data_IF_139384403933
#
_entry.id   IF_139384403933
#
_cell.length_a   1.000
_cell.length_b   1.000
_cell.length_c   1.000
_cell.angle_alpha   90.00
_cell.angle_beta   90.00
_cell.angle_gamma   90.00
#
_symmetry.space_group_name_H-M   'P 1'
#
loop_
_entity.id
_entity.type
_entity.pdbx_description
1 polymer ?
#
# COMPACT_ATOMS: atom_id res chain seq x y z
N UNK A 1 -17.28 -24.93 69.41
CA UNK A 1 -16.80 -26.15 68.03
C UNK A 1 -17.73 -25.17 67.18
N UNK A 2 -17.18 -23.87 66.63
CA UNK A 2 -15.36 -24.09 66.24
C UNK A 2 -15.97 -23.87 64.65
N UNK A 3 -16.32 -22.90 63.82
CA UNK A 3 -15.06 -22.73 62.87
C UNK A 3 -15.36 -23.24 61.60
N UNK A 4 -15.36 -22.17 60.06
CA UNK A 4 -14.45 -21.08 59.73
C UNK A 4 -15.54 -20.35 58.84
N UNK A 5 -14.82 -19.13 58.72
CA UNK A 5 -15.48 -18.30 57.67
C UNK A 5 -14.65 -17.65 56.56
N UNK A 6 -15.01 -18.19 55.62
CA UNK A 6 -14.60 -17.50 54.38
C UNK A 6 -14.77 -16.43 53.74
N UNK A 7 -14.25 -15.84 53.91
CA UNK A 7 -14.50 -14.47 53.39
C UNK A 7 -13.66 -14.62 52.15
N UNK A 8 -13.92 -14.13 50.62
CA UNK A 8 -13.54 -13.89 49.73
C UNK A 8 -14.04 -12.77 48.91
N UNK A 9 -13.67 -11.45 49.51
CA UNK A 9 -13.19 -10.72 49.01
C UNK A 9 -12.63 -10.45 47.71
N UNK A 10 -13.18 -10.34 46.11
CA UNK A 10 -11.95 -10.39 45.19
C UNK A 10 -13.35 -10.00 43.99
N UNK A 11 -13.04 -8.83 44.22
CA UNK A 11 -13.50 -7.78 42.87
C UNK A 11 -12.36 -6.86 42.56
N UNK A 12 -11.68 -6.87 41.95
CA UNK A 12 -11.13 -6.10 41.25
C UNK A 12 -11.54 -5.84 39.94
N UNK A 13 -11.91 -5.33 39.25
CA UNK A 13 -11.94 -4.49 38.47
C UNK A 13 -10.58 -4.83 37.19
N UNK A 14 -10.21 -5.45 36.42
CA UNK A 14 -9.90 -4.91 35.56
C UNK A 14 -10.38 -4.95 34.28
N UNK A 15 -10.83 -3.41 33.76
CA UNK A 15 -11.10 -2.82 32.90
C UNK A 15 -10.19 -3.44 31.11
N UNK A 16 -11.15 -4.48 30.92
CA UNK A 16 -10.75 -5.02 29.62
C UNK A 16 -11.70 -3.60 28.45
N UNK A 17 -10.90 -2.67 28.41
CA UNK A 17 -11.03 -1.63 27.89
C UNK A 17 -11.51 -2.38 26.21
N UNK A 18 -12.20 -2.16 25.44
CA UNK A 18 -12.62 -2.18 24.16
C UNK A 18 -11.62 -1.92 23.42
N UNK A 19 -10.10 -3.01 23.09
CA UNK A 19 -8.78 -2.51 22.17
C UNK A 19 -9.46 -1.65 21.02
N UNK A 20 -9.14 0.23 21.05
CA UNK A 20 -9.56 1.07 19.94
C UNK A 20 -9.19 0.20 18.64
N UNK A 21 -9.92 -0.36 18.10
CA UNK A 21 -9.71 -0.88 16.44
C UNK A 21 -8.26 -0.96 16.58
N UNK A 22 -8.19 -2.22 16.46
CA UNK A 22 -5.99 -2.37 16.02
C UNK A 22 -6.51 -2.39 14.77
N UNK A 23 -5.80 -1.43 13.80
CA UNK A 23 -5.85 -1.81 12.24
C UNK A 23 -5.44 -3.12 11.98
N UNK A 24 -6.19 -3.73 10.85
CA UNK A 24 -5.88 -5.03 11.05
C UNK A 24 -4.55 -5.53 10.83
N UNK A 25 -3.51 -6.02 11.70
CA UNK A 25 -2.40 -6.15 12.26
C UNK A 25 -2.03 -6.63 11.09
N UNK A 26 -0.65 -6.28 10.18
CA UNK A 26 0.45 -7.24 10.25
C UNK A 26 0.06 -7.79 8.91
N UNK A 27 -0.50 -6.74 7.61
CA UNK A 27 -0.67 -7.39 6.36
C UNK A 27 0.59 -6.87 4.95
N UNK A 28 1.01 -5.76 5.82
CA UNK A 28 2.17 -4.70 4.87
C UNK A 28 3.79 -5.27 5.69
N UNK A 29 3.70 -6.98 5.65
CA UNK A 29 5.40 -7.20 6.09
C UNK A 29 6.12 -6.16 5.05
N UNK A 30 7.75 -5.97 5.23
CA UNK A 30 8.41 -5.66 4.62
C UNK A 30 8.88 -6.81 3.85
N UNK A 31 8.24 -6.38 2.29
CA UNK A 31 8.71 -6.81 1.28
C UNK A 31 10.40 -6.78 0.65
N UNK A 32 11.14 -7.72 0.11
CA UNK A 32 12.03 -7.78 -1.08
C UNK A 32 11.91 -6.71 -1.75
N UNK A 33 10.81 -6.19 -2.16
CA UNK A 33 11.00 -4.59 -3.27
C UNK A 33 10.69 -3.64 -2.53
N UNK A 34 10.49 -3.72 -1.34
CA UNK A 34 10.49 -2.79 -0.26
C UNK A 34 11.93 -1.84 -0.07
N UNK A 35 12.35 -2.20 -0.91
CA UNK A 35 13.75 -1.38 -0.27
C UNK A 35 14.07 -0.37 -0.60
N UNK A 36 13.11 -0.41 -2.22
CA UNK A 36 13.68 1.09 -2.73
C UNK A 36 12.25 2.49 -2.28
N UNK A 37 11.57 1.61 -1.42
CA UNK A 37 10.53 2.78 -1.21
C UNK A 37 10.82 4.17 -0.33
N UNK A 38 12.06 3.71 0.49
CA UNK A 38 11.91 5.41 0.74
C UNK A 38 12.44 6.54 -0.49
N UNK A 39 13.31 5.74 -1.27
CA UNK A 39 13.72 6.61 -2.78
C UNK A 39 12.46 7.08 -3.51
N UNK A 40 11.14 6.29 -3.61
CA UNK A 40 10.45 6.51 -4.33
C UNK A 40 10.28 5.77 -5.81
N UNK A 41 11.79 5.03 -6.10
CA UNK A 41 11.72 4.06 -7.03
C UNK A 41 11.09 2.84 -7.09
N UNK A 42 10.71 2.60 -5.68
CA UNK A 42 9.60 1.32 -5.58
C UNK A 42 8.74 0.72 -6.47
N UNK A 43 8.59 -0.45 -6.66
CA UNK A 43 7.09 -0.33 -7.52
C UNK A 43 6.23 -1.28 -6.57
N UNK A 44 5.35 -0.76 -6.40
CA UNK A 44 4.16 -1.04 -5.50
C UNK A 44 3.37 -2.46 -5.86
N UNK A 45 3.58 -3.11 -5.10
CA UNK A 45 2.57 -4.69 -5.56
C UNK A 45 1.33 -4.36 -5.63
N UNK A 46 0.75 -5.20 -6.86
CA UNK A 46 -0.86 -5.23 -7.30
C UNK A 46 -1.51 -5.94 -6.39
N UNK A 47 -1.20 -7.54 -5.83
CA UNK A 47 -1.84 -8.06 -5.00
C UNK A 47 -2.36 -7.56 -3.21
N UNK A 48 -1.18 -7.03 -3.13
CA UNK A 48 -1.40 -6.36 -1.70
C UNK A 48 -2.74 -5.83 -1.16
N UNK A 49 -3.24 -4.93 -2.28
CA UNK A 49 -4.59 -4.71 -1.47
C UNK A 49 -5.87 -4.89 -2.34
N UNK A 50 -5.44 -6.00 -3.42
CA UNK A 50 -6.50 -6.82 -4.37
C UNK A 50 -7.17 -7.26 -3.76
N UNK A 51 -6.43 -8.75 -3.18
CA UNK A 51 -7.56 -9.69 -2.46
C UNK A 51 -7.30 -9.27 -1.32
N UNK A 52 -8.60 -9.82 -0.52
CA UNK A 52 -8.91 -10.26 1.17
C UNK A 52 -8.03 -11.24 1.73
N UNK A 53 -6.63 -11.78 1.32
CA UNK A 53 -5.80 -12.60 1.73
C UNK A 53 -4.52 -11.70 1.43
N UNK A 54 -4.56 -10.86 0.55
CA UNK A 54 -3.04 -9.81 0.85
C UNK A 54 -2.18 -10.64 -0.46
N UNK A 55 -1.22 -10.34 -0.03
CA UNK A 55 0.11 -10.84 -1.54
C UNK A 55 0.46 -12.11 -0.73
N UNK A 56 0.35 -12.72 -1.93
CA UNK A 56 0.55 -15.20 -1.76
C UNK A 56 2.04 -14.52 -1.66
N UNK A 57 2.72 -13.72 -2.33
CA UNK A 57 4.22 -14.00 -1.84
C UNK A 57 4.70 -13.48 -0.71
N UNK A 58 4.50 -13.12 -0.08
CA UNK A 58 4.73 -12.61 1.65
C UNK A 58 5.52 -11.78 1.56
N UNK A 59 6.57 -12.19 2.40
CA UNK A 59 7.64 -11.51 2.92
C UNK A 59 8.94 -11.59 1.26
N UNK A 60 9.02 -12.47 0.66
CA UNK A 60 9.39 -12.69 -0.95
C UNK A 60 8.78 -11.95 -1.99
N UNK A 61 8.28 -10.95 -2.12
CA UNK A 61 7.39 -10.32 -2.49
C UNK A 61 8.52 -9.48 -3.12
N UNK A 62 8.89 -9.63 -4.38
CA UNK A 62 9.28 -8.72 -5.31
C UNK A 62 8.97 -7.47 -5.60
N UNK A 63 8.23 -6.49 -5.32
CA UNK A 63 6.69 -5.27 -5.27
C UNK A 63 6.83 -5.05 -3.57
N UNK A 64 6.82 -3.62 -3.78
CA UNK A 64 6.58 -2.65 -2.08
C UNK A 64 5.51 -3.17 -1.51
N UNK A 65 5.51 -3.39 -0.47
CA UNK A 65 4.49 -3.39 0.38
C UNK A 65 4.11 -2.35 1.11
N UNK A 66 4.86 -1.43 1.54
CA UNK A 66 4.88 -0.33 2.30
C UNK A 66 4.12 0.68 1.06
N UNK A 67 3.82 0.61 0.08
CA UNK A 67 3.00 1.42 -0.78
C UNK A 67 1.53 1.52 -0.16
N UNK A 68 0.77 3.02 -0.13
CA UNK A 68 -0.87 2.88 0.31
C UNK A 68 -1.56 1.97 -0.75
N UNK A 69 -2.60 2.21 -0.07
CA UNK A 69 -3.80 1.45 -1.25
C UNK A 69 -4.04 2.73 -2.03
N UNK A 70 -3.99 1.58 -3.63
CA UNK A 70 -4.59 2.66 -4.67
C UNK A 70 -3.11 3.24 -5.27
N UNK A 71 -1.54 3.28 -5.03
CA UNK A 71 -0.75 3.47 -5.75
C UNK A 71 -0.15 3.18 -6.88
N UNK A 72 -0.51 1.73 -7.00
CA UNK A 72 -0.59 1.11 -8.59
C UNK A 72 -1.06 2.03 -9.16
N UNK A 73 -2.83 2.34 -8.93
CA UNK A 73 -3.66 3.20 -10.23
C UNK A 73 -2.79 4.79 -10.11
N UNK A 74 -2.65 4.98 -9.04
CA UNK A 74 -1.90 6.36 -9.24
C UNK A 74 -0.59 6.60 -10.23
N UNK A 75 -0.08 5.54 -9.87
CA UNK A 75 1.35 5.45 -10.93
C UNK A 75 1.33 5.34 -12.41
N UNK A 76 0.26 4.42 -12.42
CA UNK A 76 0.03 3.90 -13.89
C UNK A 76 -0.87 5.35 -14.34
N UNK A 77 -1.79 6.24 -13.93
CA UNK A 77 -1.98 7.30 -13.89
C UNK A 77 -1.16 8.45 -14.80
N UNK A 78 -0.23 8.49 -13.59
CA UNK A 78 0.96 9.51 -13.89
C UNK A 78 1.54 9.42 -15.13
N UNK A 79 2.23 7.72 -15.37
CA UNK A 79 3.17 7.30 -16.65
C UNK A 79 2.31 7.81 -17.55
N UNK A 80 0.68 7.43 -17.41
CA UNK A 80 -0.11 7.54 -18.97
C UNK A 80 -0.32 9.35 -19.42
N UNK A 81 -0.01 10.09 -18.32
CA UNK A 81 -0.16 11.36 -17.85
C UNK A 81 1.34 11.70 -18.86
N UNK A 82 2.30 11.42 -18.34
CA UNK A 82 3.58 11.80 -18.78
C UNK A 82 4.12 11.74 -20.45
N UNK A 83 3.21 10.51 -20.70
CA UNK A 83 3.51 9.85 -21.93
C UNK A 83 2.52 10.83 -23.08
N UNK A 84 1.16 10.97 -22.54
CA UNK A 84 0.61 12.01 -23.94
C UNK A 84 0.75 13.17 -24.01
N UNK A 85 1.51 13.99 -22.56
CA UNK A 85 1.78 15.15 -22.44
C UNK A 85 3.04 15.35 -23.62
N UNK A 86 4.16 14.54 -23.39
CA UNK A 86 5.46 14.34 -24.18
C UNK A 86 4.91 14.10 -25.67
N UNK A 87 4.26 13.26 -26.51
CA UNK A 87 3.51 13.19 -27.50
C UNK A 87 2.95 14.39 -27.66
N UNK A 88 2.33 15.22 -27.39
CA UNK A 88 1.40 16.33 -27.75
C UNK A 88 2.81 17.38 -28.16
N UNK A 89 3.62 17.53 -26.99
CA UNK A 89 4.65 18.38 -27.05
C UNK A 89 5.11 18.11 -28.64
N UNK A 90 5.87 16.42 -28.82
CA UNK A 90 6.47 16.21 -29.56
C UNK A 90 5.98 16.99 -31.12
N UNK A 91 4.63 16.50 -31.33
CA UNK A 91 3.15 16.88 -32.02
C UNK A 91 3.54 18.48 -32.42
N UNK A 92 3.10 19.18 -31.38
CA UNK A 92 3.16 20.78 -31.30
C UNK A 92 4.75 21.43 -32.12
N UNK A 93 5.94 20.44 -31.45
CA UNK A 93 7.10 20.95 -32.14
C UNK A 93 7.04 20.52 -33.61
N UNK A 94 6.42 19.47 -34.15
CA UNK A 94 6.38 19.11 -35.46
C UNK A 94 5.84 20.26 -36.53
N UNK A 95 4.35 20.49 -35.81
CA UNK A 95 3.42 21.68 -36.76
C UNK A 95 4.63 22.70 -36.63
N UNK A 96 5.21 23.03 -35.42
CA UNK A 96 6.10 24.46 -35.23
C UNK A 96 7.26 24.48 -36.69
N UNK A 97 7.74 23.00 -36.91
CA UNK A 97 8.86 23.40 -37.38
C UNK A 97 8.44 23.31 -38.70
N UNK A 98 7.19 22.52 -39.40
CA UNK A 98 6.55 22.53 -40.50
C UNK A 98 6.55 21.40 -41.14
N UNK A 99 6.80 20.47 -40.61
CA UNK A 99 6.84 19.37 -40.91
C UNK A 99 6.34 17.92 -40.20
N UNK A 100 5.16 18.12 -40.86
CA UNK A 100 3.97 16.97 -40.25
C UNK A 100 4.39 15.77 -40.78
N UNK A 101 4.68 14.56 -39.89
CA UNK A 101 4.58 12.73 -40.04
C UNK A 101 3.80 13.06 -41.11
N UNK A 102 3.93 12.33 -42.27
CA UNK A 102 3.88 11.49 -43.41
C UNK A 102 2.64 9.86 -42.32
N UNK A 103 1.77 9.71 -42.25
CA UNK A 103 1.22 8.71 -42.08
C UNK A 103 1.37 7.68 -43.26
N UNK A 104 2.27 6.65 -43.24
CA UNK A 104 2.14 5.13 -43.81
C UNK A 104 1.34 4.27 -43.89
#
# INVERSE_FOLDING_TARGET
>A
EDGDAEDSDGSPDTDSAPQPDRPPSSRAGMSVGSKLHYDGSCRPCAWLYKSADGCWHGDKCEYCHLCPPGEVKRRKREKARSVAEAEQRLRQRALAVGQLPTLH
#
